data_IF_526856812475
#
_entry.id   IF_526856812475
#
_cell.length_a   1.000
_cell.length_b   1.000
_cell.length_c   1.000
_cell.angle_alpha   90.00
_cell.angle_beta   90.00
_cell.angle_gamma   90.00
#
_symmetry.space_group_name_H-M   'P 1'
#
loop_
_entity.id
_entity.type
_entity.pdbx_description
1 polymer ?
#
# COMPACT_ATOMS: atom_id res chain seq x y z
N UNK A 1 9.93 -17.51 -11.05
CA UNK A 1 10.00 -16.16 -9.83
C UNK A 1 8.87 -17.17 -8.92
N UNK A 2 9.29 -17.25 -7.38
CA UNK A 2 8.38 -17.20 -6.87
C UNK A 2 7.41 -16.36 -5.83
N UNK A 3 6.29 -16.78 -5.76
CA UNK A 3 5.31 -15.89 -4.89
C UNK A 3 5.91 -15.75 -3.18
N UNK A 4 6.02 -14.45 -3.34
CA UNK A 4 5.91 -14.10 -1.37
C UNK A 4 4.74 -14.64 -0.88
N UNK A 5 5.61 -15.79 -0.11
CA UNK A 5 4.14 -16.52 0.79
C UNK A 5 3.82 -15.57 2.17
N UNK A 6 5.36 -14.79 2.96
CA UNK A 6 4.63 -14.25 3.84
C UNK A 6 4.00 -12.89 3.35
N UNK A 7 4.07 -12.72 2.09
CA UNK A 7 3.21 -11.26 1.91
C UNK A 7 1.75 -12.03 1.63
N UNK A 8 1.75 -12.81 1.00
CA UNK A 8 0.09 -13.68 0.76
C UNK A 8 -0.35 -13.86 2.37
N UNK A 9 0.54 -14.42 3.21
CA UNK A 9 -0.41 -14.71 4.55
C UNK A 9 -0.67 -13.55 5.00
N UNK A 10 0.21 -12.99 5.02
CA UNK A 10 -0.12 -11.40 5.97
C UNK A 10 -1.10 -11.03 5.17
N UNK A 11 -1.62 -10.21 4.18
CA UNK A 11 -2.53 -10.04 2.67
C UNK A 11 -3.94 -10.31 3.38
N UNK A 12 -3.55 -12.11 3.55
CA UNK A 12 -4.83 -12.55 3.47
C UNK A 12 -5.51 -12.98 4.75
N UNK A 13 -4.52 -12.66 5.88
CA UNK A 13 -4.97 -12.66 7.54
C UNK A 13 -5.25 -11.85 7.92
N UNK A 14 -4.74 -10.40 7.55
CA UNK A 14 -4.72 -8.93 8.04
C UNK A 14 -6.65 -8.28 6.87
N UNK A 15 -6.38 -9.05 6.02
CA UNK A 15 -7.17 -8.63 4.81
C UNK A 15 -7.55 -6.67 4.84
N UNK A 16 -5.99 -6.57 5.10
CA UNK A 16 -5.91 -4.67 5.04
C UNK A 16 -5.55 -4.87 3.49
N UNK A 17 -5.53 -3.45 2.49
CA UNK A 17 -4.99 -3.49 1.52
C UNK A 17 -3.46 -2.51 2.05
N UNK A 18 -2.94 -2.68 2.82
CA UNK A 18 -1.30 -1.99 3.30
C UNK A 18 -0.92 -3.22 3.86
N UNK A 19 0.19 -3.02 3.64
CA UNK A 19 1.37 -3.97 4.42
C UNK A 19 2.52 -3.56 5.34
N UNK A 20 2.04 -1.82 5.57
CA UNK A 20 2.67 -1.21 6.75
C UNK A 20 2.17 -0.85 8.10
N UNK A 21 2.85 -0.83 9.19
CA UNK A 21 2.15 -0.77 10.16
C UNK A 21 1.46 0.37 10.57
N UNK A 22 1.42 1.45 10.08
CA UNK A 22 0.38 2.63 10.14
C UNK A 22 1.56 3.79 10.80
N UNK A 23 0.34 4.75 10.59
CA UNK A 23 0.89 5.82 11.73
C UNK A 23 -0.12 6.32 13.02
N UNK A 24 0.39 6.32 13.93
CA UNK A 24 -0.19 6.45 15.21
C UNK A 24 0.28 7.79 15.78
N UNK A 25 -0.66 8.47 16.23
CA UNK A 25 -0.96 10.00 16.74
C UNK A 25 -0.50 9.93 18.05
N UNK A 26 -0.30 9.21 19.29
CA UNK A 26 -0.10 9.21 20.94
C UNK A 26 0.40 7.76 21.08
N UNK A 27 1.47 7.17 20.64
CA UNK A 27 1.80 6.19 20.60
C UNK A 27 2.21 5.65 22.26
N UNK A 28 2.29 6.41 23.18
CA UNK A 28 2.79 6.29 24.53
C UNK A 28 1.34 6.35 25.19
N UNK A 29 0.08 6.64 24.50
CA UNK A 29 -1.46 6.54 25.22
C UNK A 29 -1.71 5.32 24.66
N UNK A 30 -1.30 4.17 23.69
CA UNK A 30 -2.17 3.70 23.22
C UNK A 30 -2.06 2.21 24.10
N UNK A 31 -3.02 1.86 24.62
CA UNK A 31 -3.58 0.51 25.45
C UNK A 31 -3.29 -0.57 23.94
N UNK A 32 -2.06 -0.96 24.02
CA UNK A 32 -1.56 -2.32 23.58
C UNK A 32 -2.64 -3.62 23.32
N UNK A 33 -3.43 -3.65 24.43
CA UNK A 33 -4.22 -5.29 24.67
C UNK A 33 -5.51 -4.31 24.14
N UNK A 34 -5.78 -3.59 24.08
CA UNK A 34 -7.36 -3.16 22.81
C UNK A 34 -7.50 -2.71 21.61
N UNK A 35 -6.35 -3.14 21.03
CA UNK A 35 -6.29 -2.47 19.67
C UNK A 35 -6.58 -3.29 18.61
N UNK A 36 -7.59 -2.79 18.08
CA UNK A 36 -8.56 -3.94 17.23
C UNK A 36 -7.48 -3.80 16.14
N UNK A 37 -8.09 -4.56 14.54
CA UNK A 37 -7.84 -4.76 13.65
C UNK A 37 -8.43 -3.25 12.73
N UNK A 38 -9.70 -2.79 13.08
CA UNK A 38 -9.99 -1.97 12.67
C UNK A 38 -9.07 -0.46 13.38
N UNK A 39 -8.59 -0.34 14.25
CA UNK A 39 -7.56 0.27 14.55
C UNK A 39 -6.31 0.31 13.67
N UNK A 40 -5.65 -0.70 13.61
CA UNK A 40 -4.67 -0.87 12.51
C UNK A 40 -5.03 -0.53 11.16
N UNK A 41 -6.21 -0.63 10.64
CA UNK A 41 -6.48 -0.22 9.16
C UNK A 41 -6.49 1.40 9.12
N UNK A 42 -7.08 1.74 10.25
CA UNK A 42 -6.98 3.64 10.26
C UNK A 42 -5.82 4.21 10.64
N UNK A 43 -4.77 3.50 11.03
CA UNK A 43 -3.30 3.93 11.27
C UNK A 43 -2.98 3.57 10.02
N UNK A 44 -3.36 2.75 9.23
CA UNK A 44 -2.30 2.47 8.13
C UNK A 44 -2.99 3.75 7.09
N UNK A 45 -4.19 3.89 6.72
CA UNK A 45 -4.54 5.31 6.34
C UNK A 45 -4.48 6.05 6.59
N UNK A 46 -3.90 6.68 7.94
CA UNK A 46 -3.22 7.42 8.22
C UNK A 46 -2.05 7.45 7.44
N UNK A 47 -1.13 6.88 7.72
CA UNK A 47 0.05 6.75 7.27
C UNK A 47 0.55 7.30 6.06
N UNK A 48 -0.54 6.84 5.00
CA UNK A 48 -0.46 7.26 3.58
C UNK A 48 -0.78 8.64 3.39
N UNK A 49 -2.08 8.55 4.11
CA UNK A 49 -2.52 10.45 3.89
C UNK A 49 -1.43 11.29 4.79
N UNK A 50 -0.58 11.19 5.60
CA UNK A 50 0.45 11.72 6.20
C UNK A 50 1.70 11.79 4.95
N UNK A 51 2.22 10.45 4.27
CA UNK A 51 3.18 10.45 3.24
C UNK A 51 2.83 11.54 2.40
N UNK A 52 1.47 11.41 2.00
CA UNK A 52 1.01 12.16 0.49
C UNK A 52 0.91 13.47 0.66
N UNK A 53 1.08 14.21 2.02
CA UNK A 53 0.92 15.65 2.28
C UNK A 53 2.52 16.12 1.67
N UNK A 54 3.32 15.31 1.83
CA UNK A 54 4.56 15.60 1.63
C UNK A 54 4.66 15.89 0.13
N UNK A 55 3.89 15.63 -1.19
CA UNK A 55 3.71 15.10 -2.35
C UNK A 55 4.10 16.88 -2.78
N UNK A 56 4.66 17.58 -3.60
CA UNK A 56 4.70 18.46 -4.01
C UNK A 56 3.47 19.19 -5.17
N UNK A 57 2.67 20.58 -4.68
CA UNK A 57 1.74 20.94 -5.50
C UNK A 57 2.53 20.59 -7.34
N UNK A 58 1.63 20.33 -8.26
CA UNK A 58 2.19 20.14 -9.74
C UNK A 58 2.02 18.75 -10.05
N UNK A 59 2.68 18.38 -9.30
CA UNK A 59 2.90 16.49 -9.50
C UNK A 59 1.50 15.78 -9.85
N UNK A 60 1.67 15.01 -11.02
CA UNK A 60 0.45 14.04 -11.11
C UNK A 60 0.72 12.70 -11.39
N UNK A 61 1.70 12.13 -11.68
CA UNK A 61 2.45 11.02 -11.77
C UNK A 61 3.09 10.71 -10.80
N UNK A 62 3.36 9.31 -10.32
CA UNK A 62 3.51 8.99 -9.36
C UNK A 62 4.22 7.15 -9.42
N UNK A 63 5.33 7.20 -9.17
CA UNK A 63 5.44 5.69 -9.42
C UNK A 63 5.73 5.03 -8.13
N UNK A 64 4.95 4.25 -7.97
CA UNK A 64 4.75 3.31 -6.67
C UNK A 64 5.69 2.31 -6.53
N UNK A 65 7.22 2.36 -5.66
CA UNK A 65 8.10 1.51 -5.88
C UNK A 65 7.79 0.53 -4.70
N UNK A 66 8.17 -0.80 -4.63
CA UNK A 66 7.55 -1.88 -3.53
C UNK A 66 6.25 -1.86 -3.25
N UNK A 67 5.68 -1.60 -4.57
CA UNK A 67 3.71 -1.35 -4.41
C UNK A 67 3.14 -2.10 -3.28
N UNK A 68 3.13 -3.32 -2.94
CA UNK A 68 2.46 -4.45 -1.88
C UNK A 68 1.48 -4.44 -2.81
N UNK A 69 0.45 -4.35 -2.43
CA UNK A 69 -1.30 -4.98 -3.04
C UNK A 69 -1.54 -3.99 -3.22
N UNK A 70 -1.20 -2.70 -3.33
CA UNK A 70 -1.99 -1.70 -3.81
C UNK A 70 -2.42 -0.64 -2.96
N UNK A 71 -2.49 -0.84 -1.91
CA UNK A 71 -3.26 0.21 -0.79
C UNK A 71 -3.13 1.47 -1.03
N UNK A 72 -1.71 1.87 -0.99
CA UNK A 72 -1.04 3.01 -1.39
C UNK A 72 -1.42 3.77 -2.92
N UNK A 73 -0.92 3.11 -3.87
CA UNK A 73 -1.37 2.87 -5.00
C UNK A 73 -2.89 3.55 -5.12
N UNK A 74 -4.15 2.52 -4.36
CA UNK A 74 -5.24 2.96 -4.59
C UNK A 74 -5.51 4.28 -4.22
N UNK A 75 -4.93 4.55 -2.96
CA UNK A 75 -5.55 5.65 -2.32
C UNK A 75 -4.64 7.31 -3.28
N UNK A 76 -3.54 6.99 -3.69
CA UNK A 76 -3.29 8.04 -4.41
C UNK A 76 -4.02 8.48 -5.61
N UNK A 77 -4.63 7.45 -6.59
CA UNK A 77 -5.10 7.39 -7.61
C UNK A 77 -7.00 7.93 -7.35
N UNK A 78 -7.28 7.61 -5.75
CA UNK A 78 -8.63 8.09 -5.75
C UNK A 78 -7.97 9.89 -5.26
N UNK A 79 -7.26 9.88 -5.11
CA UNK A 79 -6.65 11.56 -4.98
C UNK A 79 -6.46 13.03 -6.58
N UNK A 80 -6.42 12.04 -6.97
CA UNK A 80 -6.20 11.93 -8.38
C UNK A 80 -4.89 11.83 -9.13
N UNK A 81 -3.88 11.31 -8.83
CA UNK A 81 -3.16 10.76 -9.48
C UNK A 81 -2.85 9.70 -10.49
N UNK A 82 -1.85 9.81 -11.30
CA UNK A 82 -1.92 8.92 -12.19
C UNK A 82 -0.30 7.66 -11.78
N UNK A 83 -0.91 6.91 -11.48
CA UNK A 83 0.09 6.08 -10.68
C UNK A 83 0.20 4.34 -11.31
N UNK A 84 1.66 4.89 -11.65
CA UNK A 84 2.69 3.38 -12.02
C UNK A 84 3.19 2.52 -10.54
N UNK A 85 3.27 1.52 -10.77
CA UNK A 85 3.68 0.57 -9.48
C UNK A 85 5.12 -0.56 -10.41
N UNK A 86 5.64 -0.44 -9.15
CA UNK A 86 6.99 -1.51 -9.39
C UNK A 86 6.84 -2.54 -8.28
N UNK A 87 7.50 -3.32 -8.83
CA UNK A 87 7.87 -4.63 -7.72
C UNK A 87 8.51 -6.13 -8.33
N UNK A 88 9.04 -6.91 -7.54
CA UNK A 88 9.43 -8.33 -8.45
C UNK A 88 8.89 -9.23 -8.17
N UNK A 89 7.71 -8.89 -7.20
CA UNK A 89 6.88 -9.96 -6.22
C UNK A 89 5.68 -10.41 -7.57
N UNK A 90 5.29 -11.31 -8.08
CA UNK A 90 4.38 -11.65 -8.97
C UNK A 90 2.74 -11.95 -8.36
N UNK A 91 2.73 -12.06 -7.01
CA UNK A 91 2.02 -11.79 -6.63
C UNK A 91 0.86 -10.85 -6.29
N UNK A 92 2.27 -9.76 -6.52
CA UNK A 92 1.86 -8.61 -6.16
C UNK A 92 1.01 -7.95 -7.61
N UNK A 93 1.74 -8.13 -9.03
CA UNK A 93 1.30 -8.21 -9.95
C UNK A 93 0.15 -9.05 -10.48
N UNK A 94 -0.37 -9.88 -9.73
CA UNK A 94 -1.39 -10.96 -9.74
C UNK A 94 -2.44 -9.85 -9.16
N UNK A 95 -2.21 -9.38 -8.29
CA UNK A 95 -3.45 -8.47 -7.67
C UNK A 95 -3.85 -7.66 -8.07
N UNK A 96 -2.63 -6.40 -8.65
CA UNK A 96 -2.48 -5.47 -9.63
C UNK A 96 -3.59 -5.56 -10.75
N UNK A 97 -3.14 -6.86 -11.33
CA UNK A 97 -4.07 -6.79 -12.80
C UNK A 97 -5.48 -7.28 -12.42
N UNK A 98 -5.51 -7.76 -11.99
CA UNK A 98 -7.17 -7.77 -10.78
C UNK A 98 -7.75 -6.62 -10.33
N UNK A 99 -7.40 -5.88 -9.85
CA UNK A 99 -7.71 -4.96 -8.98
C UNK A 99 -8.20 -3.33 -9.99
N UNK A 100 -7.23 -3.38 -11.33
CA UNK A 100 -6.82 -2.13 -11.66
C UNK A 100 -7.31 -2.57 -13.60
N UNK A 101 -7.35 -4.14 -13.59
CA UNK A 101 -8.05 -4.30 -14.88
C UNK A 101 -7.09 -3.55 -16.30
N UNK A 102 -5.64 -3.83 -15.78
CA UNK A 102 -4.55 -2.75 -17.15
C UNK A 102 -4.78 -1.40 -17.03
N UNK A 103 -5.61 -0.50 -16.06
CA UNK A 103 -5.51 0.41 -16.04
C UNK A 103 -4.34 1.31 -15.23
N UNK A 104 -3.45 0.26 -14.57
CA UNK A 104 -2.30 0.79 -13.88
C UNK A 104 -1.40 0.17 -14.62
N UNK A 105 0.09 0.80 -14.78
CA UNK A 105 0.79 -0.05 -15.21
C UNK A 105 1.40 -0.42 -14.27
N UNK A 106 2.04 -2.38 -14.47
CA UNK A 106 2.44 -2.89 -13.03
C UNK A 106 4.01 -3.35 -13.71
N UNK A 107 5.16 -2.86 -13.40
CA UNK A 107 6.54 -3.25 -13.48
C UNK A 107 7.13 -4.49 -12.62
N UNK A 108 6.83 -5.74 -13.55
CA UNK A 108 7.40 -6.61 -12.19
C UNK A 108 9.01 -6.90 -12.63
N UNK A 109 9.79 -5.84 -11.87
CA UNK A 109 10.84 -5.61 -11.85
C UNK A 109 11.54 -5.02 -10.41
N UNK A 110 12.98 -5.44 -10.37
CA UNK A 110 13.70 -4.32 -9.05
C UNK A 110 14.06 -3.13 -9.22
N UNK A 111 13.97 -2.12 -8.56
CA UNK A 111 14.13 -1.33 -8.08
C UNK A 111 15.96 -0.82 -8.17
N UNK A 112 17.10 -0.83 -9.42
CA UNK A 112 18.41 -0.71 -8.87
C UNK A 112 18.05 -0.10 -10.11
#
# INVERSE_FOLDING_TARGET
>A
MSIDHVLKLYSEAIRSPYLHYGFWDNPSKINTDDISLNDVIKAQERYIEHLSSFIPKGISNILDVGAGIGGNSQFLITKGFDVDALSPDEYQENIFKKKYNGKVKFFKTKFE
#
